data_IF_181850661614
#
_entry.id   IF_181850661614
#
_cell.length_a   1.000
_cell.length_b   1.000
_cell.length_c   1.000
_cell.angle_alpha   90.00
_cell.angle_beta   90.00
_cell.angle_gamma   90.00
#
_symmetry.space_group_name_H-M   'P 1'
#
loop_
_entity.id
_entity.type
_entity.pdbx_description
1 polymer ?
#
# COMPACT_ATOMS: atom_id res chain seq x y z
N UNK A 1 -3.66 -5.21 13.87
CA UNK A 1 -4.17 -3.95 15.12
C UNK A 1 -4.89 -2.96 13.99
N UNK A 2 -5.74 -2.54 14.22
CA UNK A 2 -6.38 -1.44 13.95
C UNK A 2 -5.51 0.16 13.48
N UNK A 3 -5.66 0.65 12.99
CA UNK A 3 -4.63 1.94 12.25
C UNK A 3 -5.98 3.40 12.41
N UNK A 4 -6.10 3.94 13.28
CA UNK A 4 -5.93 5.47 12.93
C UNK A 4 -5.98 6.17 11.69
N UNK A 5 -6.76 6.94 10.62
CA UNK A 5 -6.01 7.56 9.48
C UNK A 5 -5.01 8.37 9.96
N UNK A 6 -4.53 8.60 11.02
CA UNK A 6 -2.71 9.74 11.01
C UNK A 6 -1.81 8.60 10.18
N UNK A 7 -1.50 7.00 11.05
CA UNK A 7 -0.45 6.35 10.57
C UNK A 7 -0.48 5.86 9.44
N UNK A 8 -1.79 5.89 8.80
CA UNK A 8 -1.97 5.34 7.27
C UNK A 8 -1.41 5.16 6.38
N UNK A 9 -0.88 6.12 6.32
CA UNK A 9 0.51 7.22 5.06
C UNK A 9 1.75 6.32 5.44
N UNK A 10 2.56 6.73 6.32
CA UNK A 10 3.45 5.84 6.76
C UNK A 10 3.36 4.45 6.65
N UNK A 11 2.18 3.99 7.08
CA UNK A 11 2.64 2.14 6.67
C UNK A 11 2.15 1.78 4.95
N UNK A 12 1.36 2.50 4.42
CA UNK A 12 1.31 2.50 2.84
C UNK A 12 3.02 2.45 2.61
N UNK A 13 3.75 3.73 3.08
CA UNK A 13 5.20 4.00 2.24
C UNK A 13 6.24 2.92 2.71
N UNK A 14 5.77 2.46 3.59
CA UNK A 14 6.79 1.04 4.06
C UNK A 14 5.99 -0.61 3.64
N UNK A 15 4.56 -0.55 3.02
CA UNK A 15 4.53 -1.67 2.28
C UNK A 15 4.80 -1.21 0.77
N UNK A 16 5.50 -0.04 0.40
CA UNK A 16 5.27 0.29 -0.79
C UNK A 16 6.56 0.59 -1.10
N UNK A 17 7.55 0.36 -0.24
CA UNK A 17 9.34 0.60 -0.38
C UNK A 17 9.61 -0.31 -1.15
N UNK A 18 9.17 -1.57 -1.56
CA UNK A 18 9.70 -2.58 -2.47
C UNK A 18 9.23 -2.68 -3.70
N UNK A 19 8.57 -1.66 -3.81
CA UNK A 19 7.59 -1.26 -5.33
C UNK A 19 6.31 -2.38 -6.12
N UNK A 20 6.33 -3.00 -4.90
CA UNK A 20 5.75 -4.75 -5.12
C UNK A 20 4.80 -4.32 -5.94
N UNK A 21 4.05 -5.71 -6.65
CA UNK A 21 2.42 -5.56 -7.04
C UNK A 21 1.64 -5.24 -6.14
N UNK A 22 0.27 -5.17 -6.75
CA UNK A 22 -0.60 -4.54 -5.50
C UNK A 22 -1.32 -5.74 -4.89
N UNK A 23 -0.96 -7.12 -5.58
CA UNK A 23 -1.54 -8.39 -4.66
C UNK A 23 -0.47 -9.03 -3.79
N UNK A 24 0.94 -8.47 -3.62
CA UNK A 24 2.10 -8.78 -2.52
C UNK A 24 1.92 -7.65 -1.74
N UNK A 25 1.53 -6.07 -1.77
CA UNK A 25 1.36 -5.36 -0.81
C UNK A 25 -0.08 -5.65 -0.03
N UNK A 26 -1.37 -5.92 -0.49
CA UNK A 26 -2.54 -6.48 0.02
C UNK A 26 -2.06 -7.61 0.84
N UNK A 27 -1.45 -8.74 0.83
CA UNK A 27 -1.00 -10.02 1.30
C UNK A 27 -0.34 -9.39 2.78
N UNK A 28 0.85 -7.97 2.47
CA UNK A 28 1.74 -7.41 3.47
C UNK A 28 0.85 -6.77 4.44
N UNK A 29 -0.42 -6.08 3.69
CA UNK A 29 -1.10 -4.82 4.64
C UNK A 29 -1.60 -6.34 5.51
N UNK A 30 -2.89 -7.53 4.48
CA UNK A 30 -3.44 -8.15 5.74
C UNK A 30 -2.92 -9.32 6.53
N UNK A 31 -1.58 -9.07 7.07
CA UNK A 31 -0.57 -9.82 8.24
C UNK A 31 -0.43 -9.12 9.20
N UNK A 32 -0.43 -7.26 8.68
CA UNK A 32 0.28 -6.78 9.66
C UNK A 32 -1.07 -5.95 10.50
N UNK A 33 -1.73 -5.24 9.42
CA UNK A 33 -2.60 -3.81 9.16
C UNK A 33 -4.41 -4.30 9.29
N UNK A 34 -4.86 -3.51 9.71
CA UNK A 34 -6.05 -3.42 9.05
C UNK A 34 -7.32 -2.37 9.33
N UNK A 35 -7.59 -1.99 8.18
CA UNK A 35 -8.42 -0.34 8.07
C UNK A 35 -9.52 -0.67 6.55
N UNK A 36 -10.65 -0.15 6.83
CA UNK A 36 -11.62 -0.51 5.98
C UNK A 36 -11.40 -0.25 4.27
N UNK A 37 -10.73 0.85 4.13
CA UNK A 37 -10.46 1.14 2.60
C UNK A 37 -9.01 1.05 2.70
N UNK A 38 -8.22 -0.04 3.05
CA UNK A 38 -6.94 -0.21 2.95
C UNK A 38 -6.52 0.04 1.04
N UNK A 39 -7.31 -1.29 0.60
CA UNK A 39 -7.17 -2.21 -0.64
C UNK A 39 -7.00 -0.58 -1.89
N UNK A 40 -8.08 0.79 -1.87
CA UNK A 40 -7.99 1.67 -2.24
C UNK A 40 -6.76 2.44 -1.61
N UNK A 41 -6.24 2.31 -0.81
CA UNK A 41 -5.23 2.94 -0.40
C UNK A 41 -3.85 2.41 -0.96
N UNK A 42 -3.54 1.52 -1.30
CA UNK A 42 -2.52 0.71 -1.42
C UNK A 42 -2.80 1.32 -3.07
N UNK A 43 -4.17 1.27 -3.90
CA UNK A 43 -4.00 1.24 -5.45
C UNK A 43 -3.97 2.46 -5.53
N UNK A 44 -4.29 4.02 -4.55
CA UNK A 44 -3.68 4.88 -4.87
C UNK A 44 -2.40 5.20 -4.94
N UNK A 45 -1.44 4.69 -3.30
CA UNK A 45 -0.02 4.37 -3.27
C UNK A 45 0.85 4.34 -4.57
N UNK A 46 0.06 3.31 -5.10
CA UNK A 46 0.83 2.47 -6.37
C UNK A 46 1.02 3.45 -7.38
N UNK A 47 -0.31 3.95 -7.92
CA UNK A 47 -0.49 4.66 -8.86
C UNK A 47 0.28 6.11 -8.55
N UNK A 48 0.56 6.32 -7.72
CA UNK A 48 1.03 7.52 -7.68
C UNK A 48 2.49 7.35 -7.43
N UNK A 49 3.08 6.39 -7.58
CA UNK A 49 4.88 6.23 -7.41
C UNK A 49 4.97 6.08 -9.35
N UNK A 50 6.04 6.99 -9.39
CA UNK A 50 6.42 6.97 -10.79
C UNK A 50 7.12 5.80 -11.23
N UNK A 51 8.04 5.23 -10.27
CA UNK A 51 8.95 4.09 -10.35
C UNK A 51 8.16 2.80 -10.87
N UNK A 52 6.77 2.99 -10.23
CA UNK A 52 5.85 1.79 -10.34
C UNK A 52 4.99 1.95 -11.60
N UNK A 53 4.63 2.78 -11.56
CA UNK A 53 4.13 3.36 -13.34
C UNK A 53 5.06 3.18 -14.19
N UNK A 54 6.05 3.32 -14.82
CA UNK A 54 7.48 2.88 -15.70
C UNK A 54 7.73 1.22 -15.59
N UNK A 55 7.57 0.67 -14.64
CA UNK A 55 7.61 -0.96 -14.29
C UNK A 55 5.74 -1.35 -15.12
N UNK A 56 5.53 -0.87 -15.25
CA UNK A 56 3.78 -0.95 -15.52
C UNK A 56 3.91 -1.48 -16.94
N UNK A 57 4.09 -2.82 -17.65
CA UNK A 57 3.67 -2.53 -18.98
C UNK A 57 2.58 -2.75 -19.46
#
# INVERSE_FOLDING_TARGET
IVISASPQSDMLNIIHESHLSIEKMKSHARSALFWPIINSDIEQTKRSCATCAKHCP
#
